data_IF_019446389460
#
_entry.id   IF_019446389460
#
_cell.length_a   1.000
_cell.length_b   1.000
_cell.length_c   1.000
_cell.angle_alpha   90.00
_cell.angle_beta   90.00
_cell.angle_gamma   90.00
#
_symmetry.space_group_name_H-M   'P 1'
#
loop_
_entity.id
_entity.type
_entity.pdbx_description
1 polymer ?
#
# COMPACT_ATOMS: atom_id res chain seq x y z
N UNK A 1 -7.67 18.73 16.57
CA UNK A 1 -7.66 17.46 15.09
C UNK A 1 -9.50 16.87 14.84
N UNK A 2 -9.48 16.64 13.90
CA UNK A 2 -11.07 16.15 13.77
C UNK A 2 -10.98 15.07 14.76
N UNK A 3 -12.38 14.98 15.05
CA UNK A 3 -12.92 14.00 15.95
C UNK A 3 -12.56 12.33 14.99
N UNK A 4 -12.13 11.40 15.61
CA UNK A 4 -12.38 10.06 14.92
C UNK A 4 -13.70 9.79 14.36
N UNK A 5 -13.52 9.59 12.90
CA UNK A 5 -14.87 8.96 12.48
C UNK A 5 -15.04 7.54 11.84
N UNK A 6 -15.24 6.63 12.46
CA UNK A 6 -15.09 5.57 12.43
C UNK A 6 -15.22 5.06 10.60
N UNK A 7 -17.27 5.65 10.19
CA UNK A 7 -17.48 5.41 8.82
C UNK A 7 -16.81 6.15 7.81
N UNK A 8 -16.04 7.01 8.18
CA UNK A 8 -15.12 7.65 7.13
C UNK A 8 -14.27 7.11 6.37
N UNK A 9 -13.68 6.52 7.93
CA UNK A 9 -11.91 5.36 8.07
C UNK A 9 -12.53 4.62 7.35
N UNK A 10 -13.46 3.57 7.52
CA UNK A 10 -13.85 2.57 7.06
C UNK A 10 -14.17 2.68 5.47
N UNK A 11 -14.52 3.61 4.67
CA UNK A 11 -15.25 3.85 3.18
C UNK A 11 -14.16 4.35 2.59
N UNK A 12 -12.65 4.97 3.36
CA UNK A 12 -11.58 5.48 2.65
C UNK A 12 -10.69 4.50 2.54
N UNK A 13 -10.48 3.11 3.62
CA UNK A 13 -9.59 2.25 3.85
C UNK A 13 -9.68 0.96 3.07
N UNK A 14 -11.17 0.93 2.91
CA UNK A 14 -12.18 -0.31 1.95
C UNK A 14 -11.72 0.49 0.55
N UNK A 15 -12.38 1.42 0.21
CA UNK A 15 -11.45 2.05 -0.89
C UNK A 15 -10.34 2.17 -1.50
N UNK A 16 -9.21 2.38 -0.75
CA UNK A 16 -7.61 1.98 -0.72
C UNK A 16 -7.27 0.26 -1.11
N UNK A 17 -8.02 -0.21 -0.31
CA UNK A 17 -7.55 -1.82 -0.61
C UNK A 17 -8.01 -2.11 -1.92
N UNK A 18 -9.33 -1.63 -2.10
CA UNK A 18 -10.11 -2.02 -3.44
C UNK A 18 -9.15 -1.77 -4.61
N UNK A 19 -8.77 -0.55 -4.78
CA UNK A 19 -7.99 0.23 -5.71
C UNK A 19 -6.51 -0.80 -5.63
N UNK A 20 -6.43 -1.02 -4.89
CA UNK A 20 -4.83 -1.67 -4.70
C UNK A 20 -4.87 -3.03 -5.17
N UNK A 21 -5.95 -3.92 -4.59
CA UNK A 21 -6.49 -5.21 -4.95
C UNK A 21 -6.82 -5.40 -6.77
N UNK A 22 -7.32 -4.76 -7.54
CA UNK A 22 -7.22 -3.88 -8.64
C UNK A 22 -6.15 -3.97 -9.72
N UNK A 23 -4.60 -3.90 -9.01
CA UNK A 23 -3.78 -3.30 -9.57
C UNK A 23 -3.43 -4.57 -10.67
N UNK A 24 -3.79 -5.75 -10.08
CA UNK A 24 -3.10 -6.57 -11.64
C UNK A 24 -3.61 -6.43 -13.21
N UNK A 25 -4.56 -5.95 -12.87
CA UNK A 25 -5.70 -5.43 -14.17
C UNK A 25 -4.57 -4.39 -14.74
N UNK A 26 -4.26 -3.51 -14.28
CA UNK A 26 -3.56 -2.14 -14.04
C UNK A 26 -2.38 -2.45 -15.27
N UNK A 27 -1.87 -3.22 -14.27
CA UNK A 27 -0.24 -3.64 -14.71
C UNK A 27 -0.33 -4.81 -15.99
N UNK A 28 -1.37 -5.51 -15.90
CA UNK A 28 -1.08 -6.13 -17.41
C UNK A 28 -1.61 -4.76 -18.66
N UNK A 29 -2.61 -3.98 -18.31
CA UNK A 29 -2.93 -2.93 -19.40
C UNK A 29 -1.38 -2.26 -20.13
N UNK A 30 -0.04 -2.26 -19.33
CA UNK A 30 1.26 -2.06 -19.30
C UNK A 30 2.03 -3.02 -19.39
N UNK A 31 1.90 -4.29 -20.01
CA UNK A 31 3.00 -5.32 -19.03
C UNK A 31 4.03 -5.23 -20.04
N UNK A 32 4.11 -4.68 -21.32
CA UNK A 32 5.48 -4.25 -21.94
C UNK A 32 6.18 -3.47 -21.52
N UNK A 33 5.64 -2.91 -20.19
CA UNK A 33 6.69 -1.73 -19.84
C UNK A 33 7.45 -2.01 -18.89
N UNK A 34 8.79 -2.20 -18.41
CA UNK A 34 9.43 -2.84 -17.55
C UNK A 34 9.33 -1.65 -16.06
N UNK A 35 9.07 -2.76 -15.20
CA UNK A 35 8.75 -2.72 -14.13
C UNK A 35 9.35 -1.33 -12.80
N UNK A 36 10.92 -1.04 -13.36
CA UNK A 36 11.81 -0.54 -13.03
C UNK A 36 11.10 0.89 -13.80
N UNK A 37 10.65 1.04 -14.92
CA UNK A 37 10.14 2.47 -15.70
C UNK A 37 9.00 2.39 -14.90
N UNK A 38 8.17 1.81 -14.68
CA UNK A 38 6.67 1.87 -14.32
C UNK A 38 6.29 2.79 -12.82
N UNK A 39 7.81 2.63 -11.64
CA UNK A 39 8.24 2.87 -10.85
C UNK A 39 8.16 4.75 -11.20
N UNK A 40 9.37 4.72 -12.34
CA UNK A 40 9.63 6.15 -12.09
C UNK A 40 8.72 7.01 -12.91
N UNK A 41 7.66 5.92 -13.48
CA UNK A 41 6.44 7.06 -13.86
C UNK A 41 5.56 7.17 -12.72
N UNK A 42 5.06 6.32 -11.86
CA UNK A 42 4.27 6.72 -10.82
C UNK A 42 5.18 7.49 -9.66
N UNK A 43 6.36 7.53 -9.84
CA UNK A 43 7.00 8.98 -8.60
C UNK A 43 6.20 10.06 -9.54
N UNK A 44 7.01 10.69 -10.84
CA UNK A 44 6.82 11.81 -11.88
C UNK A 44 5.10 11.76 -11.56
N UNK A 45 4.37 11.14 -12.16
CA UNK A 45 2.86 11.20 -12.69
C UNK A 45 2.31 11.25 -11.12
N UNK A 46 2.74 10.66 -10.01
CA UNK A 46 1.63 10.98 -8.60
C UNK A 46 2.40 12.53 -8.33
N UNK A 47 3.75 13.06 -8.65
CA UNK A 47 4.09 14.19 -8.23
C UNK A 47 3.47 15.22 -8.72
N UNK A 48 3.08 15.55 -10.27
CA UNK A 48 2.45 15.89 -10.82
C UNK A 48 1.65 16.53 -10.68
N UNK A 49 0.33 14.77 -10.42
CA UNK A 49 -0.88 15.03 -10.49
C UNK A 49 -1.37 15.44 -8.29
N UNK A 50 -0.62 15.17 -8.01
CA UNK A 50 -0.65 15.57 -6.13
C UNK A 50 -0.23 16.95 -6.68
N UNK A 51 0.79 17.42 -6.68
CA UNK A 51 0.99 19.03 -6.95
C UNK A 51 -0.23 19.77 -7.95
N UNK A 52 -0.98 19.15 -8.84
CA UNK A 52 -2.38 19.60 -9.36
C UNK A 52 -3.01 20.11 -8.25
N UNK A 53 -3.80 18.92 -7.86
CA UNK A 53 -4.76 18.45 -6.80
C UNK A 53 -4.33 19.45 -5.76
N UNK A 54 -3.30 19.74 -5.26
CA UNK A 54 -2.68 21.22 -4.12
C UNK A 54 -3.31 22.26 -4.92
N UNK A 55 -3.46 22.48 -6.13
CA UNK A 55 -3.18 24.36 -6.57
C UNK A 55 -5.09 24.21 -6.81
N UNK A 56 -6.07 23.01 -6.98
CA UNK A 56 -7.35 23.01 -6.88
C UNK A 56 -7.63 23.29 -5.84
N UNK A 57 -7.44 22.50 -4.60
CA UNK A 57 -7.75 21.60 -3.29
C UNK A 57 -7.38 22.86 -2.50
N UNK A 58 -6.87 24.06 -2.69
CA UNK A 58 -6.17 25.09 -2.04
C UNK A 58 -5.94 25.09 -0.62
N UNK A 59 -4.92 24.47 0.17
CA UNK A 59 -4.38 24.57 1.53
C UNK A 59 -4.19 25.46 1.85
N UNK A 60 -4.04 26.65 2.37
CA UNK A 60 -3.54 27.98 2.28
C UNK A 60 -2.23 27.35 3.70
N UNK A 61 -1.34 28.31 2.83
CA UNK A 61 -0.23 27.69 4.27
C UNK A 61 0.31 26.78 4.37
N UNK A 62 -0.09 25.22 3.59
CA UNK A 62 0.54 24.35 3.66
C UNK A 62 2.26 24.43 3.62
N UNK A 63 2.53 24.91 2.73
CA UNK A 63 3.66 24.94 2.79
C UNK A 63 4.99 25.96 3.87
N UNK A 64 4.18 26.80 4.29
CA UNK A 64 4.76 27.58 5.70
C UNK A 64 4.97 26.81 6.42
N UNK A 65 3.24 26.15 6.69
CA UNK A 65 3.55 24.90 8.32
C UNK A 65 4.59 23.90 8.23
N UNK A 66 4.73 23.32 6.54
CA UNK A 66 6.06 22.35 6.37
C UNK A 66 7.03 23.17 6.65
N UNK A 67 7.55 24.34 6.04
CA UNK A 67 9.36 25.13 6.08
C UNK A 67 9.44 25.23 7.81
N UNK A 68 7.95 26.39 8.58
CA UNK A 68 8.34 26.73 9.77
C UNK A 68 8.50 25.18 10.89
N UNK A 69 8.65 24.09 10.34
CA UNK A 69 8.65 23.06 11.30
C UNK A 69 9.41 22.00 10.85
N UNK A 70 10.74 21.80 11.09
CA UNK A 70 11.71 20.78 10.29
C UNK A 70 11.44 19.74 10.98
N UNK A 71 11.50 19.18 12.29
CA UNK A 71 10.32 18.08 12.73
C UNK A 71 9.66 17.08 11.73
N UNK A 72 8.86 17.90 11.25
CA UNK A 72 7.64 17.64 10.49
C UNK A 72 8.49 17.27 8.86
N UNK A 73 9.11 17.95 8.37
CA UNK A 73 9.95 17.66 7.00
C UNK A 73 10.92 16.31 7.19
N UNK A 74 11.87 16.15 8.23
CA UNK A 74 12.14 15.00 9.03
C UNK A 74 11.08 13.85 9.01
N UNK A 75 10.01 14.13 9.42
CA UNK A 75 9.09 12.71 9.57
C UNK A 75 8.89 12.58 7.94
N UNK A 76 8.47 13.15 7.02
CA UNK A 76 8.07 13.47 5.78
C UNK A 76 9.14 12.56 5.16
N UNK A 77 10.49 13.13 5.26
CA UNK A 77 11.63 12.51 5.02
C UNK A 77 11.79 11.01 5.05
N UNK A 78 11.68 10.70 6.40
CA UNK A 78 11.70 9.22 7.05
C UNK A 78 10.39 8.31 6.26
N UNK A 79 9.57 8.80 6.22
CA UNK A 79 8.32 8.39 5.85
C UNK A 79 7.87 8.04 3.91
N UNK A 80 8.54 9.06 3.60
CA UNK A 80 9.13 8.99 2.27
C UNK A 80 10.13 8.10 1.77
N UNK A 81 11.09 7.94 2.38
CA UNK A 81 12.23 6.91 2.30
C UNK A 81 11.63 5.32 2.68
N UNK A 82 11.10 5.22 3.48
CA UNK A 82 10.51 3.86 3.51
C UNK A 82 9.23 3.31 2.83
N UNK A 83 8.63 4.72 2.27
CA UNK A 83 7.97 4.22 0.73
C UNK A 83 8.23 4.03 -0.48
N UNK A 84 9.86 4.35 -0.55
CA UNK A 84 10.46 4.63 -1.77
C UNK A 84 11.22 3.47 -1.43
N UNK A 85 11.47 3.06 -0.48
CA UNK A 85 12.50 1.67 -0.46
C UNK A 85 11.44 0.28 -0.61
N UNK A 86 10.19 0.28 -0.16
CA UNK A 86 9.26 -0.52 -0.27
C UNK A 86 9.25 -0.68 -1.56
N UNK A 87 9.32 0.43 -2.77
CA UNK A 87 8.76 0.15 -3.80
C UNK A 87 10.10 0.01 -4.83
N UNK A 88 11.22 -0.12 -4.14
CA UNK A 88 12.51 -0.24 -5.19
C UNK A 88 12.92 -2.17 -4.54
N UNK A 89 12.16 -2.38 -3.28
CA UNK A 89 12.25 -3.51 -3.18
C UNK A 89 11.58 -4.47 -3.63
N UNK A 90 9.92 -3.76 -3.92
CA UNK A 90 9.18 -4.88 -5.04
C UNK A 90 9.46 -5.00 -6.42
N UNK A 91 10.16 -3.78 -7.05
CA UNK A 91 10.82 -3.67 -8.08
C UNK A 91 12.09 -4.76 -8.53
N UNK A 92 12.73 -4.52 -7.36
CA UNK A 92 14.24 -5.09 -7.48
C UNK A 92 13.98 -7.03 -7.31
N UNK A 93 12.57 -7.13 -6.03
CA UNK A 93 12.26 -8.78 -6.16
C UNK A 93 11.34 -9.38 -8.02
N UNK A 94 10.77 -8.44 -8.48
CA UNK A 94 10.09 -8.75 -9.12
C UNK A 94 11.61 -9.01 -10.49
N UNK A 95 12.32 -8.04 -10.65
CA UNK A 95 13.52 -8.32 -12.00
C UNK A 95 14.09 -9.75 -11.05
N UNK A 96 14.47 -10.11 -10.00
CA UNK A 96 15.54 -11.11 -9.48
C UNK A 96 14.62 -12.16 -8.84
N UNK A 97 13.35 -12.47 -9.91
CA UNK A 97 12.69 -13.75 -9.81
C UNK A 97 12.28 -13.71 -8.44
N UNK A 98 11.92 -13.17 -7.45
CA UNK A 98 11.32 -13.37 -6.39
C UNK A 98 9.90 -12.68 -6.24
N UNK A 99 8.98 -12.78 -6.91
CA UNK A 99 7.84 -12.34 -7.15
C UNK A 99 6.98 -12.72 -5.98
N UNK A 100 7.55 -14.16 -5.70
CA UNK A 100 6.35 -15.07 -4.81
C UNK A 100 6.07 -14.35 -3.55
N UNK A 101 8.11 -14.31 -3.02
CA UNK A 101 8.22 -13.37 -1.92
C UNK A 101 7.87 -12.01 -1.61
N UNK A 102 7.93 -11.60 -2.62
CA UNK A 102 7.20 -10.19 -2.96
C UNK A 102 5.56 -10.46 -2.54
N UNK A 103 4.86 -10.89 -2.91
CA UNK A 103 3.70 -11.88 -2.94
C UNK A 103 3.32 -11.98 -1.28
N UNK A 104 3.87 -12.73 -0.77
CA UNK A 104 4.51 -13.18 0.54
C UNK A 104 4.00 -12.02 1.41
N UNK A 105 4.81 -11.19 1.01
CA UNK A 105 4.95 -9.62 2.12
C UNK A 105 3.68 -8.88 2.18
N UNK A 106 2.24 -8.86 1.27
CA UNK A 106 1.18 -8.46 1.58
C UNK A 106 -0.04 -9.34 2.54
N UNK A 107 0.53 -10.36 2.87
CA UNK A 107 -0.16 -11.62 3.42
C UNK A 107 0.79 -11.30 4.84
N UNK A 108 2.02 -10.80 5.07
CA UNK A 108 2.65 -10.75 6.22
C UNK A 108 2.12 -9.30 6.73
N UNK A 109 2.09 -8.02 5.99
CA UNK A 109 2.37 -7.16 6.26
C UNK A 109 0.74 -6.77 7.26
N UNK A 110 -0.75 -7.18 6.97
CA UNK A 110 -1.66 -6.98 7.99
C UNK A 110 -1.33 -7.45 9.25
N UNK A 111 -0.43 -8.53 9.64
CA UNK A 111 0.30 -8.83 11.09
C UNK A 111 0.95 -8.29 11.19
N UNK A 112 1.93 -7.45 10.87
CA UNK A 112 2.76 -6.60 10.82
C UNK A 112 2.06 -5.63 11.29
N UNK A 113 1.11 -4.88 11.25
CA UNK A 113 0.14 -3.69 11.20
C UNK A 113 -0.33 -3.65 12.51
N UNK A 114 -1.11 -4.89 12.79
CA UNK A 114 -1.51 -5.52 14.00
C UNK A 114 -0.44 -5.44 15.37
N UNK A 115 0.70 -5.53 15.30
CA UNK A 115 1.88 -5.76 15.86
C UNK A 115 1.93 -4.48 16.03
N UNK A 116 2.28 -3.59 15.45
CA UNK A 116 3.23 -2.32 15.66
C UNK A 116 1.78 -1.27 15.83
N UNK A 117 0.43 -1.83 15.63
CA UNK A 117 -0.51 -1.13 16.51
C UNK A 117 -0.78 -1.64 18.51
N UNK A 118 -0.34 -2.51 18.55
CA UNK A 118 -0.65 -3.17 19.73
C UNK A 118 0.82 -2.69 20.57
N UNK A 119 1.83 -2.57 19.93
CA UNK A 119 3.59 -2.45 20.46
C UNK A 119 3.44 -0.78 20.79
N UNK A 120 3.43 -0.03 19.69
CA UNK A 120 3.82 1.34 19.68
C UNK A 120 2.70 1.97 19.76
N UNK A 121 1.15 1.83 19.70
CA UNK A 121 0.03 2.71 19.23
C UNK A 121 -0.54 2.34 21.27
N UNK A 122 -0.47 1.14 21.46
CA UNK A 122 -1.27 0.55 22.78
C UNK A 122 -2.46 0.16 22.83
N UNK A 123 -2.81 -0.30 21.33
CA UNK A 123 -4.06 -0.43 20.61
C UNK A 123 -4.29 -2.60 21.53
N UNK A 124 -5.35 -2.25 22.16
CA UNK A 124 -5.87 -3.30 22.83
C UNK A 124 -6.72 -4.05 22.28
N UNK A 125 -6.75 -5.62 21.47
CA UNK A 125 -7.60 -6.60 21.13
C UNK A 125 -8.58 -6.93 21.78
N UNK A 126 -9.31 -7.23 21.07
CA UNK A 126 -10.84 -7.59 22.01
C UNK A 126 -10.72 -9.29 21.70
N UNK A 127 -11.40 -10.43 22.47
CA UNK A 127 -11.39 -11.63 22.27
C UNK A 127 -11.24 -12.09 21.12
N UNK A 128 -12.27 -12.07 20.22
CA UNK A 128 -12.76 -11.91 19.08
C UNK A 128 -11.87 -11.76 18.17
N UNK A 129 -11.17 -10.51 18.36
CA UNK A 129 -9.88 -9.92 17.08
C UNK A 129 -8.82 -10.76 17.54
N UNK A 130 -8.24 -11.52 19.00
CA UNK A 130 -7.16 -12.64 19.10
C UNK A 130 -7.70 -13.89 18.33
N UNK A 131 -8.74 -14.25 18.01
CA UNK A 131 -8.96 -15.57 17.11
C UNK A 131 -8.46 -15.12 15.96
N UNK A 132 -8.82 -14.15 15.48
CA UNK A 132 -8.91 -13.28 14.34
C UNK A 132 -7.55 -13.17 13.59
N UNK A 133 -6.53 -12.97 14.86
CA UNK A 133 -5.21 -12.73 14.18
C UNK A 133 -4.63 -13.98 14.50
N UNK A 134 -5.23 -15.30 15.51
CA UNK A 134 -4.60 -16.43 15.61
C UNK A 134 -5.09 -17.10 14.16
N UNK A 135 -6.05 -17.40 13.58
CA UNK A 135 -6.53 -17.87 12.54
C UNK A 135 -5.64 -16.93 11.29
N UNK A 136 -5.73 -15.58 11.00
CA UNK A 136 -4.50 -15.04 10.18
C UNK A 136 -3.11 -15.32 10.32
N UNK A 137 -2.56 -15.52 11.37
CA UNK A 137 -1.36 -15.97 11.34
C UNK A 137 -0.92 -17.52 11.03
N UNK A 138 -2.26 -18.21 10.98
CA UNK A 138 -1.78 -19.84 11.39
C UNK A 138 -1.87 -19.75 9.21
N UNK A 139 -2.33 -19.23 8.43
CA UNK A 139 -2.61 -18.90 7.25
C UNK A 139 -1.28 -18.48 6.37
N UNK A 140 -0.56 -17.15 7.43
CA UNK A 140 0.59 -16.75 7.05
C UNK A 140 1.36 -17.80 7.22
N UNK A 141 1.81 -18.43 8.12
CA UNK A 141 2.70 -19.23 8.75
C UNK A 141 2.80 -20.40 7.93
N UNK A 142 1.92 -20.51 7.43
CA UNK A 142 1.68 -21.90 6.45
C UNK A 142 2.49 -21.59 4.81
N UNK A 143 2.00 -20.28 4.55
CA UNK A 143 2.75 -20.02 3.22
C UNK A 143 3.86 -19.51 3.28
N UNK A 144 4.32 -19.03 4.58
CA UNK A 144 6.09 -19.16 4.73
C UNK A 144 6.44 -20.02 4.93
N UNK A 145 5.68 -21.21 5.64
CA UNK A 145 6.17 -22.90 5.15
C UNK A 145 6.63 -23.47 3.91
N UNK A 146 5.74 -22.85 2.68
CA UNK A 146 5.55 -23.50 1.57
C UNK A 146 6.99 -22.70 0.97
N UNK A 147 7.38 -21.26 1.18
CA UNK A 147 8.75 -21.15 1.17
C UNK A 147 9.69 -21.68 0.55
N UNK A 148 9.77 -22.37 2.00
CA UNK A 148 10.73 -23.23 2.53
C UNK A 148 12.10 -22.65 2.73
N UNK A 149 11.97 -21.18 2.63
CA UNK A 149 13.06 -20.09 3.39
C UNK A 149 12.91 -18.98 3.73
N UNK A 150 13.45 -18.36 4.59
CA UNK A 150 13.11 -17.31 5.63
C UNK A 150 12.71 -16.13 4.63
N UNK A 151 11.87 -15.22 4.05
CA UNK A 151 11.00 -14.97 2.79
C UNK A 151 11.53 -13.41 3.41
N UNK A 152 12.81 -13.12 3.43
CA UNK A 152 13.77 -11.49 4.37
C UNK A 152 12.59 -10.56 2.94
N UNK A 153 12.56 -10.35 1.94
CA UNK A 153 11.91 -9.70 0.78
C UNK A 153 10.67 -9.25 1.43
N UNK A 154 9.69 -10.65 1.71
CA UNK A 154 8.12 -10.18 2.67
C UNK A 154 8.20 -9.38 3.67
N UNK A 155 9.59 -9.74 4.47
CA UNK A 155 9.42 -8.97 5.66
C UNK A 155 9.99 -7.46 5.35
N UNK A 156 10.79 -7.04 4.69
CA UNK A 156 10.87 -5.77 4.06
C UNK A 156 10.24 -4.98 3.86
N UNK A 157 9.44 -5.54 2.53
CA UNK A 157 8.36 -4.94 2.28
C UNK A 157 7.03 -4.91 3.28
N UNK A 158 6.78 -5.95 4.24
CA UNK A 158 5.73 -5.75 5.23
C UNK A 158 6.51 -4.49 6.69
N UNK A 159 7.44 -4.70 6.63
CA UNK A 159 8.04 -3.69 8.10
C UNK A 159 8.29 -2.17 7.23
N UNK A 160 8.51 -2.22 5.60
CA UNK A 160 9.11 -0.77 5.52
C UNK A 160 7.51 -0.21 5.48
N UNK A 161 6.38 -0.61 4.36
CA UNK A 161 5.29 -0.18 4.55
C UNK A 161 4.46 0.03 5.64
N UNK A 162 4.60 -0.88 7.04
CA UNK A 162 3.48 -0.79 8.28
C UNK A 162 4.50 0.07 9.08
N UNK A 163 5.71 0.63 9.12
CA UNK A 163 6.55 1.96 9.58
C UNK A 163 5.90 2.79 8.55
N UNK A 164 5.77 2.93 7.71
CA UNK A 164 5.21 4.26 6.71
C UNK A 164 4.22 4.29 7.30
N UNK A 165 3.08 3.44 7.10
CA UNK A 165 1.97 3.55 7.77
C UNK A 165 1.64 3.85 9.32
N UNK A 166 2.74 3.39 10.13
CA UNK A 166 2.83 4.01 11.47
C UNK A 166 2.75 5.58 11.26
N UNK A 167 3.80 5.67 10.94
CA UNK A 167 4.48 7.28 10.61
C UNK A 167 3.10 7.87 10.59
N UNK A 168 2.60 7.49 9.49
CA UNK A 168 1.60 8.70 8.73
C UNK A 168 0.11 8.67 9.35
N UNK A 169 0.23 7.67 10.20
CA UNK A 169 -1.09 7.95 11.58
C UNK A 169 -1.01 8.80 12.22
N UNK A 170 0.43 8.96 12.92
CA UNK A 170 1.17 9.57 13.97
C UNK A 170 1.51 11.17 13.46
N UNK A 171 1.91 10.91 12.23
CA UNK A 171 2.56 12.36 11.92
C UNK A 171 0.98 13.96 12.18
N UNK A 172 1.39 14.78 12.16
CA UNK A 172 0.49 16.08 12.38
C UNK A 172 0.67 16.49 11.20
N UNK A 173 0.38 16.08 9.57
CA UNK A 173 0.56 16.08 8.64
C UNK A 173 -0.76 15.67 8.07
N UNK A 174 -1.33 16.81 6.61
CA UNK A 174 -2.82 16.15 6.12
C UNK A 174 -2.05 15.17 5.04
N UNK A 175 -2.95 14.02 5.13
CA UNK A 175 -2.81 12.93 3.63
C UNK A 175 -2.20 13.20 2.55
N UNK A 176 -2.36 14.20 1.96
CA UNK A 176 -2.71 15.01 0.58
C UNK A 176 -1.19 15.60 0.88
N UNK A 177 -0.93 17.06 1.32
CA UNK A 177 0.27 17.59 1.33
C UNK A 177 1.46 16.99 1.52
N UNK A 178 1.72 15.98 2.73
CA UNK A 178 2.25 15.11 3.06
C UNK A 178 2.71 13.89 2.01
N UNK A 179 2.27 13.38 1.07
CA UNK A 179 2.13 12.72 -0.08
C UNK A 179 2.76 13.23 -0.68
N UNK A 180 2.47 14.52 -1.59
CA UNK A 180 3.13 15.10 -1.96
C UNK A 180 4.35 15.28 -2.26
N UNK A 181 5.03 15.88 -0.98
CA UNK A 181 6.15 16.74 -0.94
C UNK A 181 7.22 14.80 -0.39
N UNK A 182 6.62 13.62 -0.24
CA UNK A 182 7.10 12.46 -0.01
C UNK A 182 7.35 11.75 -1.64
N UNK A 183 6.54 12.49 -2.56
CA UNK A 183 6.37 12.23 -4.21
C UNK A 183 7.79 13.31 -4.58
N UNK A 184 7.74 14.32 -4.34
CA UNK A 184 8.82 15.07 -4.67
C UNK A 184 10.17 14.75 -4.35
N UNK A 185 10.37 14.57 -2.84
CA UNK A 185 11.85 14.57 -2.66
C UNK A 185 12.10 13.06 -3.39
N UNK A 186 11.29 12.34 -4.16
CA UNK A 186 11.46 11.06 -5.11
C UNK A 186 12.06 11.75 -6.44
N UNK A 187 11.16 13.06 -6.97
CA UNK A 187 11.75 13.21 -8.17
C UNK A 187 12.89 12.98 -9.11
N UNK A 188 14.00 13.87 -8.10
CA UNK A 188 15.52 13.98 -8.42
C UNK A 188 16.01 12.55 -8.95
N UNK A 189 15.40 11.52 -8.42
CA UNK A 189 16.09 9.73 -8.64
C UNK A 189 15.24 9.44 -9.49
N UNK A 190 13.93 9.98 -9.98
CA UNK A 190 12.94 9.20 -11.32
C UNK A 190 13.48 10.23 -12.19
N UNK A 191 14.14 11.18 -12.05
CA UNK A 191 14.70 12.11 -13.41
C UNK A 191 16.23 11.59 -13.65
N UNK A 192 16.76 11.28 -12.76
CA UNK A 192 18.21 10.82 -12.71
C UNK A 192 18.17 9.49 -13.39
N UNK A 193 17.08 8.48 -13.17
CA UNK A 193 16.69 6.97 -13.77
C UNK A 193 16.60 6.93 -15.05
N UNK A 194 15.72 8.13 -15.50
CA UNK A 194 15.41 8.57 -17.14
C UNK A 194 17.04 8.86 -17.84
N UNK A 195 17.33 9.83 -17.33
CA UNK A 195 18.79 10.20 -17.65
C UNK A 195 19.56 9.26 -18.18
N UNK A 196 19.71 8.40 -17.25
CA UNK A 196 20.60 7.05 -17.25
C UNK A 196 19.88 5.96 -18.25
N UNK A 197 19.10 6.01 -18.62
CA UNK A 197 18.03 5.04 -19.43
C UNK A 197 17.25 5.22 -20.40
N UNK A 198 18.56 5.60 -21.70
CA UNK A 198 17.91 6.57 -22.68
C UNK A 198 17.38 5.33 -23.64
N UNK A 199 17.19 4.32 -23.49
CA UNK A 199 16.98 3.13 -24.24
C UNK A 199 15.10 2.70 -22.83
N UNK A 200 14.82 3.21 -22.11
CA UNK A 200 13.39 3.60 -22.05
C UNK A 200 12.42 3.72 -23.07
N UNK A 201 11.07 3.10 -23.02
CA UNK A 201 9.88 2.73 -23.68
C UNK A 201 9.39 4.60 -23.75
N UNK A 202 9.64 5.29 -23.10
CA UNK A 202 9.36 6.54 -22.66
C UNK A 202 10.24 7.32 -23.14
N UNK A 203 11.57 7.30 -23.17
CA UNK A 203 12.41 7.63 -24.07
C UNK A 203 12.29 8.08 -25.71
N UNK A 204 11.63 6.97 -25.79
CA UNK A 204 11.02 7.07 -27.13
C UNK A 204 9.78 7.59 -27.85
N UNK A 205 9.73 9.15 -28.59
CA UNK A 205 8.04 9.68 -28.82
C UNK A 205 7.47 9.19 -29.47
N UNK A 206 7.72 8.00 -29.99
CA UNK A 206 6.07 7.02 -30.45
C UNK A 206 5.46 6.53 -29.65
N UNK A 207 6.29 6.26 -28.26
CA UNK A 207 5.35 5.42 -27.18
C UNK A 207 4.44 6.39 -26.99
N UNK A 208 4.25 7.43 -26.76
CA UNK A 208 3.52 8.61 -25.98
C UNK A 208 2.20 8.19 -27.10
N UNK A 209 2.05 7.61 -28.63
CA UNK A 209 1.00 7.60 -29.54
C UNK A 209 0.30 6.35 -28.75
N UNK A 210 0.58 5.34 -28.24
CA UNK A 210 0.24 4.20 -27.60
C UNK A 210 -0.93 4.36 -26.54
N UNK A 211 -1.51 3.62 -26.34
CA UNK A 211 -2.58 3.37 -25.10
C UNK A 211 -2.06 3.09 -24.09
N UNK A 212 -0.75 2.59 -23.83
CA UNK A 212 0.07 1.95 -23.14
C UNK A 212 0.80 2.98 -22.47
N UNK A 213 1.09 4.70 -22.75
CA UNK A 213 1.85 5.63 -22.60
C UNK A 213 0.61 6.36 -21.64
N UNK A 214 -0.53 6.37 -22.07
CA UNK A 214 -1.97 6.92 -21.29
C UNK A 214 -2.38 5.93 -19.76
N UNK A 215 -1.83 4.73 -20.03
CA UNK A 215 -1.77 4.17 -18.85
C UNK A 215 -0.94 4.58 -17.70
N UNK A 216 0.21 4.64 -18.45
CA UNK A 216 1.76 4.86 -17.61
C UNK A 216 1.36 6.29 -17.06
N UNK A 217 0.98 7.66 -18.14
CA UNK A 217 0.47 9.01 -17.23
C UNK A 217 -0.74 8.48 -15.92
N UNK A 218 -1.55 7.35 -16.34
CA UNK A 218 -2.96 6.76 -15.37
C UNK A 218 -2.36 6.41 -13.77
N UNK A 219 -0.99 5.97 -14.17
CA UNK A 219 0.28 5.54 -13.43
C UNK A 219 -0.14 6.40 -11.63
N UNK A 220 -0.19 7.70 -12.33
CA UNK A 220 0.34 9.08 -11.22
C UNK A 220 -1.07 8.61 -10.24
N UNK A 221 -2.49 8.56 -10.54
CA UNK A 221 -3.77 8.78 -9.77
C UNK A 221 -4.22 7.36 -9.23
N UNK A 222 -3.65 6.21 -9.91
CA UNK A 222 -3.54 4.98 -9.63
C UNK A 222 -2.51 4.38 -8.23
N UNK A 223 -1.75 5.08 -8.10
CA UNK A 223 -0.88 5.39 -7.01
C UNK A 223 -0.61 6.07 -5.53
N UNK A 224 -1.39 7.97 -6.11
CA UNK A 224 -1.76 8.63 -5.01
C UNK A 224 -3.03 8.66 -4.50
N UNK A 225 -3.78 7.72 -5.28
CA UNK A 225 -5.52 8.26 -4.55
C UNK A 225 -5.47 6.85 -3.59
N UNK A 226 -4.74 5.56 -3.92
CA UNK A 226 -5.38 4.63 -2.50
C UNK A 226 -4.11 4.74 -1.38
N UNK A 227 -3.42 5.98 -1.50
CA UNK A 227 -2.27 6.02 -0.86
C UNK A 227 -2.74 7.18 0.23
N UNK A 228 -3.79 8.28 -0.45
CA UNK A 228 -4.21 8.95 0.32
C UNK A 228 -5.60 8.52 1.22
N UNK A 229 -6.14 8.09 0.67
CA UNK A 229 -7.16 7.17 0.77
C UNK A 229 -6.80 6.29 2.03
N UNK A 230 -5.57 5.67 2.58
CA UNK A 230 -5.27 4.83 3.36
C UNK A 230 -4.44 5.97 4.51
N UNK A 231 -3.75 7.07 3.70
CA UNK A 231 -3.17 7.51 4.84
C UNK A 231 -4.26 8.28 5.86
N UNK A 232 -5.43 9.05 5.15
CA UNK A 232 -6.78 9.11 5.72
C UNK A 232 -7.51 8.55 6.16
N UNK A 233 -7.57 6.95 5.96
CA UNK A 233 -8.17 6.22 6.74
C UNK A 233 -7.08 5.65 8.25
N UNK A 234 -6.12 5.98 7.95
CA UNK A 234 -5.21 5.71 9.31
C UNK A 234 -5.23 6.54 10.56
N UNK A 235 -6.19 7.48 10.19
CA UNK A 235 -6.38 8.86 11.17
C UNK A 235 -7.87 8.67 11.71
N UNK A 236 -8.22 7.71 11.13
CA UNK A 236 -9.90 7.85 11.72
C UNK A 236 -10.33 5.72 12.53
N UNK A 237 -9.26 5.24 11.87
CA UNK A 237 -9.30 3.59 12.81
C UNK A 237 -8.24 3.90 13.41
N UNK A 238 -8.39 2.27 14.22
CA UNK A 238 -7.10 1.98 14.69
C UNK A 238 -6.44 0.90 13.58
N UNK A 239 -5.30 0.75 14.10
CA UNK A 239 -3.96 0.47 13.15
C UNK A 239 -3.97 -1.03 12.93
N UNK A 240 -4.51 -1.91 13.87
CA UNK A 240 -5.04 -3.44 13.95
C UNK A 240 -6.21 -3.33 13.03
N UNK A 241 -7.41 -2.30 12.89
CA UNK A 241 -8.01 -2.25 11.58
C UNK A 241 -7.79 -2.86 10.60
N UNK A 242 -7.00 -1.68 10.36
CA UNK A 242 -6.49 -1.38 9.24
C UNK A 242 -5.60 -2.25 8.27
N UNK A 243 -5.17 -2.82 9.62
CA UNK A 243 -4.14 -4.54 9.13
C UNK A 243 -5.06 -5.57 8.58
N UNK A 244 -5.97 -6.10 9.26
CA UNK A 244 -7.08 -6.71 8.63
C UNK A 244 -8.07 -6.17 7.52
N UNK A 245 -8.10 -5.17 7.56
CA UNK A 245 -8.61 -4.30 5.95
C UNK A 245 -7.61 -4.66 5.05
N UNK A 246 -6.49 -4.65 5.13
CA UNK A 246 -5.90 -5.35 4.31
C UNK A 246 -5.89 -6.54 3.25
N UNK A 247 -6.62 -7.58 4.62
CA UNK A 247 -6.44 -9.03 3.63
C UNK A 247 -7.53 -9.16 2.31
N UNK A 248 -8.35 -7.73 2.28
CA UNK A 248 -9.14 -7.54 0.90
C UNK A 248 -8.60 -7.33 -0.29
N UNK A 249 -7.43 -7.21 -0.26
CA UNK A 249 -6.46 -6.51 -1.51
C UNK A 249 -5.75 -7.83 -2.03
N UNK A 250 -5.31 -8.67 -1.56
CA UNK A 250 -4.81 -9.84 -1.63
C UNK A 250 -6.19 -11.11 -1.85
N UNK A 251 -6.80 -11.15 -1.27
CA UNK A 251 -8.08 -11.78 -1.39
C UNK A 251 -8.50 -11.27 -3.28
N UNK A 252 -8.59 -10.02 -3.67
CA UNK A 252 -9.03 -9.83 -4.69
C UNK A 252 -8.25 -9.90 -5.48
N UNK A 253 -7.20 -10.01 -5.57
CA UNK A 253 -5.86 -10.73 -6.56
C UNK A 253 -5.85 -11.68 -6.91
N UNK A 254 -5.82 -12.52 -5.60
CA UNK A 254 -6.89 -14.21 -5.70
C UNK A 254 -7.81 -14.51 -7.26
N UNK A 255 -8.68 -13.63 -6.69
CA UNK A 255 -10.18 -13.73 -7.66
C UNK A 255 -9.67 -13.55 -8.48
N UNK A 256 -9.32 -12.52 -9.03
CA UNK A 256 -8.43 -12.07 -10.49
C UNK A 256 -7.69 -13.02 -11.25
N UNK A 257 -6.81 -13.97 -10.65
CA UNK A 257 -5.97 -14.64 -10.93
C UNK A 257 -7.03 -16.14 -11.05
N UNK A 258 -7.96 -16.69 -10.37
CA UNK A 258 -8.65 -17.76 -11.21
C UNK A 258 -9.38 -17.22 -11.48
N UNK A 259 -10.44 -16.45 -11.28
CA UNK A 259 -11.42 -15.86 -12.22
C UNK A 259 -11.30 -15.63 -13.74
N UNK A 260 -10.08 -15.09 -14.05
CA UNK A 260 -9.99 -13.60 -14.95
C UNK A 260 -8.87 -14.03 -16.00
N UNK A 261 -7.71 -14.72 -14.91
CA UNK A 261 -6.51 -15.10 -16.08
C UNK A 261 -6.02 -16.56 -15.80
N UNK A 262 -7.48 -17.50 -15.41
CA UNK A 262 -7.24 -18.85 -15.42
C UNK A 262 -5.99 -19.63 -14.66
N UNK A 263 -5.59 -19.15 -13.92
CA UNK A 263 -4.29 -19.44 -12.75
C UNK A 263 -5.06 -20.46 -11.63
N UNK A 264 -4.00 -21.37 -11.84
CA UNK A 264 -4.91 -22.95 -10.87
C UNK A 264 -4.50 -22.59 -9.70
N UNK A 265 -5.30 -22.51 -8.36
CA UNK A 265 -4.79 -22.25 -7.19
C UNK A 265 -4.25 -23.59 -6.44
N UNK A 266 -3.44 -23.66 -6.07
CA UNK A 266 -2.96 -24.65 -5.06
C UNK A 266 -3.28 -24.79 -3.86
N UNK A 267 -4.02 -26.44 -3.55
CA UNK A 267 -4.25 -26.59 -2.76
C UNK A 267 -3.88 -26.35 -1.36
N UNK A 268 -2.50 -25.73 -1.12
CA UNK A 268 -1.90 -25.40 -0.30
C UNK A 268 -1.88 -23.95 0.05
N UNK A 269 -2.27 -22.77 -0.61
CA UNK A 269 -2.81 -21.74 -1.04
C UNK A 269 -4.47 -21.57 -0.62
N UNK A 270 -5.12 -22.10 -1.04
CA UNK A 270 -6.44 -22.57 -0.89
C UNK A 270 -6.37 -22.54 0.79
N UNK A 271 -5.79 -23.55 1.49
CA UNK A 271 -5.71 -23.82 2.70
C UNK A 271 -5.76 -22.29 3.75
N UNK A 272 -4.51 -21.62 3.10
CA UNK A 272 -3.66 -20.32 3.89
C UNK A 272 -5.11 -19.46 3.73
N UNK A 273 -5.92 -19.30 2.71
CA UNK A 273 -6.68 -18.58 2.45
C UNK A 273 -8.30 -18.62 3.30
N UNK A 274 -8.21 -20.11 3.39
CA UNK A 274 -9.46 -20.28 4.40
C UNK A 274 -9.45 -20.06 5.95
N UNK A 275 -8.26 -19.86 6.36
CA UNK A 275 -7.94 -19.40 7.39
C UNK A 275 -7.50 -18.15 7.62
N UNK A 276 -7.56 -17.18 6.81
CA UNK A 276 -7.84 -15.78 6.24
C UNK A 276 -9.01 -15.34 6.67
N UNK A 277 -9.42 -16.04 5.72
CA UNK A 277 -11.44 -15.64 5.54
C UNK A 277 -11.95 -15.82 6.67
N UNK A 278 -11.26 -17.02 7.60
CA UNK A 278 -12.36 -17.47 8.55
C UNK A 278 -11.78 -16.09 9.89
N UNK A 279 -10.58 -15.68 9.84
CA UNK A 279 -10.37 -14.64 10.53
C UNK A 279 -10.56 -13.10 10.64
N UNK A 280 -11.21 -12.86 9.07
CA UNK A 280 -11.88 -11.73 8.93
C UNK A 280 -13.53 -11.69 9.30
N UNK A 281 -13.93 -13.11 8.82
CA UNK A 281 -15.44 -13.17 9.36
C UNK A 281 -15.28 -13.07 10.71
N UNK A 282 -14.75 -13.42 11.55
CA UNK A 282 -14.93 -13.49 12.72
C UNK A 282 -14.27 -12.03 13.04
N UNK A 283 -13.36 -11.43 12.90
CA UNK A 283 -13.25 -9.76 13.11
C UNK A 283 -14.11 -9.05 12.23
N UNK A 284 -14.98 -9.11 11.85
CA UNK A 284 -16.26 -8.89 11.01
C UNK A 284 -17.54 -8.71 11.69
N UNK A 285 -17.92 -9.77 12.39
CA UNK A 285 -18.49 -10.43 13.26
C UNK A 285 -18.56 -9.40 14.83
N UNK A 286 -17.55 -9.08 15.11
CA UNK A 286 -16.27 -8.67 16.30
C UNK A 286 -17.21 -6.99 16.16
N UNK A 287 -16.45 -6.63 15.36
CA UNK A 287 -16.91 -4.68 14.47
C UNK A 287 -18.46 -4.70 14.55
N UNK A 288 -18.96 -5.92 13.76
CA UNK A 288 -20.36 -5.35 13.63
C UNK A 288 -21.15 -5.61 15.17
N UNK A 289 -20.74 -6.87 16.01
CA UNK A 289 -21.44 -6.70 17.59
C UNK A 289 -20.72 -5.30 18.14
N UNK A 290 -19.79 -4.81 17.88
CA UNK A 290 -19.31 -3.63 18.39
C UNK A 290 -19.92 -2.41 18.80
N UNK A 291 -20.59 -2.30 16.99
CA UNK A 291 -21.86 -0.91 16.32
C UNK A 291 -22.97 -1.30 16.97
N UNK A 292 -23.80 -2.30 17.30
CA UNK A 292 -24.77 -2.39 17.58
C UNK A 292 -25.17 -2.33 19.26
N UNK A 293 -23.66 -2.18 19.88
CA UNK A 293 -23.66 -1.99 21.55
C UNK A 293 -23.35 -0.55 21.82
N UNK A 294 -23.28 -0.09 21.21
CA UNK A 294 -23.41 1.66 20.92
C UNK A 294 -24.58 2.63 20.43
#
# INVERSE_FOLDING_TARGET
MQAANPRRGYILGLSAYVIWGLFPLYFKAIASVPAAEIIVHRVLWSALFGGLLLLVWKHPGWWRELRDNPKRLAILALSGSLIAGNWLTYVWSVNSGRMLEASLGYYINPLVNVLLGMLLLGERLRRLQWVAVGLAAVGVAQQVWQVGSLPWVSLVLALTFGFYGLIRKQAPVKALPGLVVETWMLVPIALAWLLLNPTAHSANMAFWSTSEAWWLVAAGPVTLIPLVCFNAAARHLPYTTLGFLQYLAPTLVLLQAVLLFDEHMSPASLVAFVFIWAGLAVYSIDAWLSLRKR
#
